data_IF_244094459453
#
_entry.id   IF_244094459453
#
_cell.length_a   1.000
_cell.length_b   1.000
_cell.length_c   1.000
_cell.angle_alpha   90.00
_cell.angle_beta   90.00
_cell.angle_gamma   90.00
#
_symmetry.space_group_name_H-M   'P 1'
#
loop_
_entity.id
_entity.type
_entity.pdbx_description
1 polymer ?
#
# COMPACT_ATOMS: atom_id res chain seq x y z
N UNK A 1 -77.21 15.36 16.27
CA UNK A 1 -76.31 16.36 15.87
C UNK A 1 -74.83 15.91 15.31
N UNK A 2 -74.93 15.27 14.89
CA UNK A 2 -73.22 15.70 13.79
C UNK A 2 -72.75 16.58 14.46
N UNK A 3 -71.09 16.06 14.03
CA UNK A 3 -70.38 15.99 13.22
C UNK A 3 -69.45 14.43 13.55
N UNK A 4 -69.51 13.26 12.58
CA UNK A 4 -68.04 12.76 12.31
C UNK A 4 -67.15 13.53 11.18
N UNK A 5 -65.91 13.47 12.41
CA UNK A 5 -64.74 13.71 11.60
C UNK A 5 -63.86 13.12 11.22
N UNK A 6 -64.32 12.97 9.40
CA UNK A 6 -63.50 11.91 9.13
C UNK A 6 -61.85 11.99 8.82
N UNK A 7 -60.66 11.35 8.97
CA UNK A 7 -59.35 11.43 9.23
C UNK A 7 -59.62 10.89 7.43
N UNK A 8 -58.73 11.87 6.81
CA UNK A 8 -58.43 10.82 5.31
C UNK A 8 -57.41 10.49 5.16
N UNK A 9 -56.97 9.06 5.33
CA UNK A 9 -56.02 8.69 5.17
C UNK A 9 -55.51 9.12 3.33
N UNK A 10 -54.23 10.70 3.70
CA UNK A 10 -54.11 10.77 2.14
C UNK A 10 -52.96 9.71 1.70
N UNK A 11 -53.14 8.34 1.09
CA UNK A 11 -52.50 7.59 0.55
C UNK A 11 -51.50 8.60 -0.66
N UNK A 12 -50.51 8.90 -0.47
CA UNK A 12 -49.14 9.50 -1.06
C UNK A 12 -48.74 8.43 -2.16
N UNK A 13 -49.42 8.29 -3.11
CA UNK A 13 -49.39 7.04 -4.38
C UNK A 13 -47.95 7.94 -4.65
N UNK A 14 -46.58 7.08 -4.27
CA UNK A 14 -45.35 7.00 -5.47
C UNK A 14 -45.79 6.74 -6.53
N UNK A 15 -45.93 7.56 -7.52
CA UNK A 15 -46.26 7.14 -8.93
C UNK A 15 -44.54 6.53 -9.54
N UNK A 16 -44.09 5.31 -9.29
CA UNK A 16 -42.77 4.48 -10.03
C UNK A 16 -43.04 5.03 -11.35
N UNK A 17 -41.46 6.11 -11.38
CA UNK A 17 -41.24 6.05 -12.75
C UNK A 17 -40.58 5.31 -12.80
N UNK A 18 -41.42 4.60 -13.33
CA UNK A 18 -40.64 3.02 -14.98
C UNK A 18 -39.83 4.49 -15.80
N UNK A 19 -38.32 4.70 -15.73
CA UNK A 19 -37.73 5.22 -16.39
C UNK A 19 -37.10 3.03 -16.93
N UNK A 20 -38.76 2.91 -18.04
CA UNK A 20 -37.78 2.20 -19.20
C UNK A 20 -36.54 3.25 -19.40
N UNK A 21 -35.31 3.11 -19.40
CA UNK A 21 -33.87 3.40 -20.18
C UNK A 21 -33.72 1.70 -20.13
N UNK A 22 -33.70 0.74 -21.61
CA UNK A 22 -32.46 0.06 -21.63
C UNK A 22 -31.46 0.88 -21.84
N UNK A 23 -30.58 0.87 -19.92
CA UNK A 23 -29.09 1.50 -20.14
C UNK A 23 -28.53 -0.18 -20.80
N UNK A 24 -28.18 -0.58 -21.59
CA UNK A 24 -27.09 -1.26 -22.39
C UNK A 24 -25.92 -1.48 -20.51
N UNK A 25 -26.11 -2.02 -20.10
CA UNK A 25 -25.62 -1.18 -18.64
C UNK A 25 -23.96 -2.46 -19.30
N UNK A 26 -23.14 -1.49 -19.01
CA UNK A 26 -22.00 -1.87 -19.70
C UNK A 26 -21.68 -2.28 -18.24
N UNK A 27 -21.34 -4.22 -18.60
CA UNK A 27 -20.75 -4.89 -17.31
C UNK A 27 -19.04 -4.68 -17.39
N UNK A 28 -18.81 -3.97 -16.07
CA UNK A 28 -17.73 -3.17 -16.48
C UNK A 28 -17.00 -4.64 -15.61
N UNK A 29 -17.23 -5.84 -14.94
CA UNK A 29 -16.40 -7.17 -14.40
C UNK A 29 -16.55 -6.47 -13.12
N UNK A 30 -15.47 -7.76 -12.65
CA UNK A 30 -15.21 -7.36 -11.41
C UNK A 30 -13.33 -6.57 -11.16
N UNK A 31 -13.36 -5.91 -10.15
CA UNK A 31 -12.15 -5.36 -9.76
C UNK A 31 -11.17 -5.79 -9.39
N UNK A 32 -9.83 -5.78 -10.48
CA UNK A 32 -8.42 -6.65 -9.94
C UNK A 32 -7.58 -5.86 -9.38
N UNK A 33 -7.12 -6.10 -8.47
CA UNK A 33 -5.31 -5.11 -8.04
C UNK A 33 -4.70 -5.55 -9.57
N UNK A 34 -4.17 -4.59 -9.60
CA UNK A 34 -3.11 -3.98 -10.40
C UNK A 34 -1.98 -4.14 -9.45
N UNK A 35 -0.48 -4.64 -10.27
CA UNK A 35 0.71 -4.32 -10.16
C UNK A 35 1.33 -3.15 -10.24
N UNK A 36 1.86 -2.85 -9.46
CA UNK A 36 2.40 -1.26 -9.59
C UNK A 36 4.06 -1.22 -8.68
N UNK A 37 4.52 -0.19 -9.28
CA UNK A 37 6.40 -0.20 -8.62
C UNK A 37 6.47 1.20 -8.53
N UNK A 38 7.01 1.84 -6.80
CA UNK A 38 7.62 2.68 -7.04
C UNK A 38 8.33 3.60 -8.06
N UNK A 39 8.08 4.83 -8.25
CA UNK A 39 8.84 4.99 -8.96
C UNK A 39 9.83 6.37 -8.78
N UNK A 40 11.22 6.35 -8.45
CA UNK A 40 12.01 7.24 -7.98
C UNK A 40 13.07 8.25 -8.84
N UNK A 41 12.85 7.31 -9.79
CA UNK A 41 14.20 7.79 -10.85
C UNK A 41 13.80 8.92 -11.60
N UNK A 42 14.73 10.29 -11.62
CA UNK A 42 14.13 11.51 -12.50
C UNK A 42 12.54 12.06 -12.47
N UNK A 43 12.01 11.84 -11.37
CA UNK A 43 11.14 12.34 -11.16
C UNK A 43 10.60 13.96 -10.76
N UNK A 44 11.49 14.39 -11.04
CA UNK A 44 11.56 15.71 -10.13
C UNK A 44 10.76 16.40 -11.31
N UNK A 45 10.17 17.23 -10.48
CA UNK A 45 9.05 18.19 -11.58
C UNK A 45 9.93 19.41 -12.35
N UNK A 46 9.62 19.56 -13.83
CA UNK A 46 10.01 21.31 -14.09
C UNK A 46 9.94 22.17 -13.41
N UNK A 47 8.18 22.34 -13.14
CA UNK A 47 7.78 23.72 -12.35
C UNK A 47 7.39 22.68 -11.24
N UNK A 48 6.93 22.83 -9.75
CA UNK A 48 6.59 22.60 -8.66
C UNK A 48 4.78 22.98 -8.91
N UNK A 49 3.88 22.09 -8.14
CA UNK A 49 2.61 22.70 -8.57
C UNK A 49 2.30 23.69 -7.26
N UNK A 50 1.70 24.59 -7.40
CA UNK A 50 0.85 25.07 -5.72
C UNK A 50 -0.57 24.11 -5.85
N UNK A 51 -1.27 23.72 -6.53
CA UNK A 51 -2.52 22.80 -5.97
C UNK A 51 -2.43 21.75 -6.28
N UNK A 52 -3.02 20.66 -5.47
CA UNK A 52 -2.97 19.52 -5.95
C UNK A 52 -3.12 18.79 -7.10
N UNK A 53 -2.43 18.24 -7.79
CA UNK A 53 -2.46 17.52 -9.19
C UNK A 53 -2.57 15.96 -9.10
N UNK A 54 -2.61 15.73 -10.56
CA UNK A 54 -2.59 14.06 -10.50
C UNK A 54 -1.84 14.19 -12.31
N UNK A 55 -1.46 13.29 -12.38
CA UNK A 55 -1.26 12.98 -14.39
C UNK A 55 -1.03 11.47 -14.23
N UNK A 56 -1.40 11.44 -15.68
CA UNK A 56 -0.92 10.21 -16.35
C UNK A 56 -0.12 10.70 -17.36
N UNK A 57 1.58 9.75 -17.48
CA UNK A 57 2.38 10.06 -18.54
C UNK A 57 2.54 8.52 -18.86
N UNK A 58 2.54 8.66 -20.43
CA UNK A 58 1.92 7.47 -20.83
C UNK A 58 2.56 7.50 -22.20
N UNK A 59 3.97 8.27 -22.06
CA UNK A 59 4.60 8.72 -23.60
C UNK A 59 6.53 9.30 -23.37
N UNK A 60 7.29 9.24 -23.47
CA UNK A 60 8.44 9.93 -23.59
C UNK A 60 8.39 11.30 -23.65
N UNK A 61 7.51 12.13 -24.39
CA UNK A 61 7.31 13.28 -24.48
C UNK A 61 6.66 13.88 -23.79
N UNK A 62 5.55 12.90 -23.00
CA UNK A 62 4.73 13.76 -21.56
C UNK A 62 5.99 13.31 -20.44
N UNK A 63 6.62 13.15 -20.17
CA UNK A 63 7.38 12.36 -19.34
C UNK A 63 8.56 13.17 -19.37
N UNK A 64 9.02 13.84 -20.47
CA UNK A 64 10.25 15.46 -20.55
C UNK A 64 9.58 16.44 -20.62
N UNK A 65 8.05 16.41 -21.00
CA UNK A 65 7.36 17.57 -20.90
C UNK A 65 7.20 18.12 -18.77
N UNK A 66 7.50 16.94 -18.17
CA UNK A 66 6.92 16.84 -17.16
C UNK A 66 7.96 16.83 -15.89
N UNK A 67 8.41 16.75 -16.00
CA UNK A 67 10.20 16.33 -15.52
C UNK A 67 11.69 16.67 -15.71
N UNK A 68 12.31 17.19 -14.92
CA UNK A 68 13.59 17.80 -15.39
C UNK A 68 14.36 16.50 -15.97
N UNK A 69 15.27 16.79 -16.70
CA UNK A 69 15.95 16.13 -17.36
C UNK A 69 17.28 15.54 -16.09
N UNK A 70 17.75 14.43 -16.43
CA UNK A 70 18.78 13.60 -15.37
C UNK A 70 19.93 13.03 -15.86
N UNK A 71 20.73 12.43 -14.81
CA UNK A 71 22.10 11.72 -15.53
C UNK A 71 22.57 10.83 -14.39
N UNK A 72 22.13 9.52 -15.13
CA UNK A 72 21.75 9.10 -16.33
C UNK A 72 19.86 9.43 -16.44
N UNK A 73 20.36 9.44 -18.13
CA UNK A 73 18.32 9.54 -18.35
C UNK A 73 17.68 8.50 -17.71
N UNK A 74 16.24 8.46 -16.98
CA UNK A 74 15.00 7.32 -16.88
C UNK A 74 14.96 6.51 -18.24
N UNK A 75 15.26 5.19 -18.35
CA UNK A 75 14.69 4.35 -19.16
C UNK A 75 13.50 4.07 -18.92
N UNK A 76 12.32 4.08 -19.82
CA UNK A 76 10.85 3.38 -19.70
C UNK A 76 10.43 3.27 -20.70
N UNK A 77 10.19 1.79 -20.65
CA UNK A 77 9.28 1.81 -21.74
C UNK A 77 7.92 1.92 -21.77
N UNK A 78 7.62 2.42 -22.47
CA UNK A 78 5.81 3.66 -22.25
C UNK A 78 5.18 2.17 -23.78
N UNK A 79 6.01 1.29 -24.19
CA UNK A 79 4.88 0.65 -24.99
C UNK A 79 3.89 -0.67 -24.06
N UNK A 80 4.86 -1.01 -22.86
CA UNK A 80 4.13 -1.54 -21.76
C UNK A 80 4.02 -1.12 -20.34
N UNK A 81 4.68 0.74 -19.81
CA UNK A 81 4.65 0.83 -18.84
C UNK A 81 3.29 2.31 -18.94
N UNK A 82 3.02 2.82 -18.02
CA UNK A 82 2.09 4.28 -17.93
C UNK A 82 2.81 4.21 -16.44
N UNK A 83 3.43 6.00 -16.25
CA UNK A 83 2.98 5.92 -15.07
C UNK A 83 1.71 6.85 -14.46
N UNK A 84 1.91 6.81 -13.01
CA UNK A 84 0.65 7.92 -12.23
C UNK A 84 1.88 8.90 -11.48
N UNK A 85 1.28 10.11 -11.55
CA UNK A 85 2.04 10.89 -10.63
C UNK A 85 1.10 11.54 -9.69
N UNK A 86 0.93 11.30 -8.59
CA UNK A 86 0.58 12.19 -7.67
C UNK A 86 1.06 13.24 -6.93
N UNK A 87 0.60 14.78 -6.91
CA UNK A 87 1.55 15.77 -6.22
C UNK A 87 0.24 16.57 -5.35
N UNK A 88 0.66 17.07 -4.26
CA UNK A 88 0.21 17.17 -2.89
C UNK A 88 -0.37 18.50 -2.99
N UNK A 89 0.43 19.87 -4.12
CA UNK A 89 0.84 20.95 -4.00
C UNK A 89 1.53 21.77 -3.39
N UNK A 90 2.17 22.54 -3.20
CA UNK A 90 2.78 23.17 -2.14
C UNK A 90 2.29 23.45 -0.40
N UNK A 91 3.18 22.54 0.44
CA UNK A 91 2.75 22.45 1.79
C UNK A 91 4.25 23.40 2.54
N UNK A 92 3.52 23.79 3.65
CA UNK A 92 4.38 25.00 4.71
C UNK A 92 5.36 24.45 5.75
N UNK A 93 5.51 23.33 5.37
CA UNK A 93 6.53 22.45 6.53
C UNK A 93 7.03 21.21 5.41
N UNK A 94 7.53 20.33 6.65
CA UNK A 94 7.85 18.85 6.46
C UNK A 94 6.51 18.30 7.51
N UNK A 95 7.10 16.77 7.16
CA UNK A 95 5.22 16.43 7.90
C UNK A 95 4.41 15.91 7.24
N UNK A 96 4.63 16.48 5.63
CA UNK A 96 3.37 15.99 4.42
C UNK A 96 3.78 15.36 4.03
N UNK A 97 2.81 14.21 3.13
CA UNK A 97 2.81 13.50 2.14
C UNK A 97 1.78 13.06 1.78
N UNK A 98 1.76 12.74 0.14
CA UNK A 98 1.01 12.01 -0.48
C UNK A 98 1.28 10.30 -1.04
N UNK A 99 0.14 9.45 -0.79
CA UNK A 99 0.87 8.18 -1.14
C UNK A 99 0.02 7.36 -1.32
N UNK A 100 0.27 6.43 -2.97
CA UNK A 100 -0.74 5.60 -3.45
C UNK A 100 -0.76 4.62 -2.62
N UNK A 101 -2.54 4.36 -2.23
CA UNK A 101 -3.07 3.38 -1.22
C UNK A 101 -3.23 1.93 -2.39
N UNK A 102 -3.61 1.78 -3.58
CA UNK A 102 -4.03 0.74 -4.47
C UNK A 102 -4.17 1.30 -5.42
N UNK A 103 -4.20 0.38 -6.60
CA UNK A 103 -4.09 0.47 -7.62
C UNK A 103 -5.37 -1.04 -8.38
N UNK A 104 -6.61 -0.94 -8.42
CA UNK A 104 -7.75 -1.62 -9.21
C UNK A 104 -7.86 -1.30 -10.45
N UNK A 105 -8.06 -2.63 -11.20
CA UNK A 105 -8.65 -2.17 -12.62
C UNK A 105 -10.24 -2.76 -12.63
N UNK A 106 -10.62 -2.39 -13.32
CA UNK A 106 -12.21 -3.26 -14.20
C UNK A 106 -12.10 -3.44 -15.88
N UNK A 107 -12.91 -3.94 -16.58
CA UNK A 107 -12.62 -3.72 -17.86
C UNK A 107 -13.12 -2.18 -17.95
N UNK A 108 -14.13 -1.19 -17.23
CA UNK A 108 -14.13 0.18 -18.15
C UNK A 108 -12.83 0.87 -17.49
N UNK A 109 -12.14 0.55 -16.38
CA UNK A 109 -11.19 1.73 -15.61
C UNK A 109 -10.49 1.24 -15.03
N UNK A 110 -9.07 2.33 -14.78
CA UNK A 110 -8.61 2.31 -13.67
C UNK A 110 -8.67 3.25 -12.24
N UNK A 111 -8.61 2.81 -11.18
CA UNK A 111 -8.92 3.10 -10.26
C UNK A 111 -7.63 3.22 -9.01
N UNK A 112 -6.96 4.40 -9.15
CA UNK A 112 -5.58 4.61 -8.45
C UNK A 112 -6.04 5.62 -6.71
N UNK A 113 -6.71 4.81 -5.77
CA UNK A 113 -6.46 5.50 -4.38
C UNK A 113 -5.59 5.73 -4.09
N UNK A 114 -5.80 7.32 -3.41
CA UNK A 114 -4.43 7.59 -2.50
C UNK A 114 -5.29 8.55 -1.45
N UNK A 115 -3.74 8.54 0.12
CA UNK A 115 -4.01 9.38 1.16
C UNK A 115 -3.35 10.30 1.04
N UNK A 116 -3.32 11.19 1.88
CA UNK A 116 -2.61 12.31 2.16
C UNK A 116 -2.20 12.28 3.95
N UNK A 117 -1.03 12.24 3.87
CA UNK A 117 -0.47 12.55 5.53
C UNK A 117 -0.32 14.45 5.87
N UNK A 118 -0.63 14.66 7.13
CA UNK A 118 -0.46 15.98 7.53
C UNK A 118 0.49 15.58 8.91
N UNK A 119 1.25 16.64 9.08
CA UNK A 119 2.33 16.21 10.57
C UNK A 119 0.68 16.45 11.77
N UNK A 120 0.98 15.69 13.04
CA UNK A 120 0.33 15.76 14.08
C UNK A 120 0.60 17.17 14.84
N UNK A 121 -0.26 17.33 15.65
CA UNK A 121 0.51 18.20 16.64
C UNK A 121 0.75 17.76 17.44
N UNK A 122 2.47 18.94 17.98
CA UNK A 122 3.73 18.26 18.75
C UNK A 122 4.31 17.61 17.77
N UNK A 123 4.01 17.20 16.33
CA UNK A 123 5.14 16.41 15.55
C UNK A 123 6.37 17.46 15.14
N UNK A 124 7.53 17.16 15.60
CA UNK A 124 8.79 18.06 15.09
C UNK A 124 8.72 18.36 13.84
N UNK A 125 7.94 19.75 13.64
CA UNK A 125 8.25 19.97 11.43
C UNK A 125 9.21 21.16 11.88
N UNK A 126 9.68 21.39 10.35
CA UNK A 126 10.46 22.79 9.83
C UNK A 126 9.53 23.17 8.87
N UNK A 127 9.59 24.06 9.31
CA UNK A 127 8.91 25.44 8.28
C UNK A 127 9.75 25.82 7.02
N UNK A 128 9.11 25.70 5.77
CA UNK A 128 9.64 26.16 4.24
C UNK A 128 8.30 25.16 3.54
N UNK A 129 8.75 26.17 2.10
CA UNK A 129 7.84 25.16 1.31
C UNK A 129 8.06 23.71 1.02
N UNK A 130 7.30 23.15 1.02
CA UNK A 130 7.61 21.34 0.88
C UNK A 130 6.69 20.90 -0.30
N UNK A 131 7.06 19.96 -1.37
CA UNK A 131 6.07 19.66 -2.84
C UNK A 131 5.73 18.29 -2.07
N UNK A 132 5.03 17.69 -1.56
CA UNK A 132 5.57 15.89 -1.54
C UNK A 132 4.59 15.36 -2.98
N UNK A 133 5.21 14.11 -3.28
CA UNK A 133 4.92 13.50 -4.00
C UNK A 133 5.26 11.98 -4.10
N UNK A 134 4.16 11.33 -5.01
CA UNK A 134 4.28 10.04 -5.02
C UNK A 134 4.07 9.79 -6.80
N UNK A 135 4.97 8.69 -7.06
CA UNK A 135 4.99 8.59 -8.52
C UNK A 135 4.96 6.76 -8.70
N UNK A 136 3.95 6.09 -9.28
CA UNK A 136 4.45 4.64 -9.48
C UNK A 136 4.35 4.52 -11.16
N UNK A 137 4.78 3.42 -11.41
CA UNK A 137 4.55 2.59 -12.99
C UNK A 137 3.92 1.44 -12.57
N UNK A 138 3.09 1.66 -13.70
CA UNK A 138 1.17 0.94 -13.73
C UNK A 138 1.66 -0.24 -15.50
N UNK A 139 0.95 -1.18 -15.63
CA UNK A 139 1.11 -1.70 -17.03
C UNK A 139 0.21 -0.71 -17.71
N UNK A 140 0.87 -0.23 -19.49
CA UNK A 140 0.60 0.27 -19.74
C UNK A 140 -1.90 0.17 -19.89
N UNK A 141 -2.17 1.47 -19.81
CA UNK A 141 -3.21 1.19 -19.71
C UNK A 141 -3.79 2.41 -21.01
N UNK A 142 -5.13 2.28 -21.74
CA UNK A 142 -5.51 2.89 -22.37
C UNK A 142 -6.69 3.22 -22.02
N UNK A 143 -7.28 2.89 -20.84
CA UNK A 143 -8.59 2.88 -19.93
C UNK A 143 -8.42 4.38 -19.24
N UNK A 144 -9.64 5.07 -19.01
CA UNK A 144 -9.51 6.04 -17.95
C UNK A 144 -9.22 5.75 -16.89
N UNK A 145 -8.25 6.36 -16.65
CA UNK A 145 -7.51 6.52 -15.42
C UNK A 145 -8.42 7.81 -14.05
N UNK A 146 -8.45 7.13 -13.24
CA UNK A 146 -9.42 7.79 -12.04
C UNK A 146 -8.84 8.22 -10.47
N UNK A 147 -8.70 8.86 -9.71
CA UNK A 147 -8.24 9.34 -8.27
C UNK A 147 -9.42 8.85 -7.59
N UNK A 148 -9.07 8.10 -6.41
CA UNK A 148 -10.20 8.42 -5.79
C UNK A 148 -9.10 8.40 -4.05
N UNK A 149 -9.37 10.12 -3.26
CA UNK A 149 -9.00 10.45 -2.28
C UNK A 149 -9.76 9.19 -1.21
N UNK A 150 -8.97 8.36 -0.49
CA UNK A 150 -9.42 7.00 0.72
C UNK A 150 -8.58 8.05 2.08
N UNK A 151 -9.40 7.29 3.20
CA UNK A 151 -8.63 7.24 4.50
C UNK A 151 -7.44 6.06 4.27
N UNK A 152 -6.03 6.62 5.15
CA UNK A 152 -5.28 5.71 5.24
C UNK A 152 -5.35 4.69 5.85
N UNK A 153 -5.12 3.56 5.31
CA UNK A 153 -4.74 2.25 5.74
C UNK A 153 -3.81 2.37 6.98
N UNK A 154 -4.18 2.14 7.86
CA UNK A 154 -2.90 2.08 9.18
C UNK A 154 -3.18 0.53 9.85
N UNK A 155 -3.65 -0.04 9.43
CA UNK A 155 -3.74 -2.05 9.51
C UNK A 155 -3.01 -2.91 8.86
N UNK A 156 -1.41 -2.95 8.68
CA UNK A 156 -0.61 -4.14 8.22
C UNK A 156 0.05 -4.96 8.83
N UNK A 157 0.74 -5.94 8.18
CA UNK A 157 1.82 -6.48 8.64
C UNK A 157 3.07 -6.23 7.60
N UNK A 158 3.95 -6.19 8.22
CA UNK A 158 5.37 -6.22 7.53
C UNK A 158 5.80 -7.51 8.26
N UNK A 159 6.05 -8.77 7.00
CA UNK A 159 7.00 -9.82 7.22
C UNK A 159 8.33 -9.67 6.00
N UNK A 160 9.41 -10.49 7.04
CA UNK A 160 10.52 -10.85 6.10
C UNK A 160 11.34 -11.97 6.85
N UNK A 161 12.27 -12.71 5.95
CA UNK A 161 13.36 -13.40 6.15
C UNK A 161 14.83 -12.24 5.98
N UNK A 162 15.85 -12.18 6.70
CA UNK A 162 16.78 -12.02 6.42
C UNK A 162 18.06 -12.50 7.28
N UNK A 163 19.07 -12.44 6.78
CA UNK A 163 20.61 -12.80 6.33
C UNK A 163 21.92 -12.17 6.71
N UNK A 164 22.51 -12.36 7.70
CA UNK A 164 23.52 -11.56 7.33
C UNK A 164 24.61 -11.49 6.62
N UNK A 165 25.03 -12.98 6.18
CA UNK A 165 25.74 -13.22 5.17
C UNK A 165 24.92 -13.40 3.85
N UNK A 166 24.24 -12.45 3.39
CA UNK A 166 23.97 -12.80 1.87
C UNK A 166 24.81 -12.21 0.96
N UNK A 167 25.10 -12.51 -0.21
CA UNK A 167 25.88 -12.25 -1.18
C UNK A 167 24.62 -12.25 -2.48
N UNK A 168 24.30 -10.34 -2.79
CA UNK A 168 23.65 -10.95 -4.18
C UNK A 168 21.98 -10.01 -3.67
N UNK A 169 21.34 -9.81 -4.58
CA UNK A 169 20.37 -9.07 -4.54
C UNK A 169 18.88 -9.53 -4.08
N UNK A 170 18.57 -10.80 -3.62
CA UNK A 170 17.54 -11.73 -3.41
C UNK A 170 17.68 -12.76 -2.35
N UNK A 171 18.76 -11.84 -0.66
CA UNK A 171 18.16 -13.06 0.13
C UNK A 171 17.43 -11.93 1.51
N UNK A 172 17.34 -10.85 1.09
CA UNK A 172 16.21 -9.99 2.35
C UNK A 172 15.00 -10.02 1.56
N UNK A 173 14.06 -11.25 2.07
CA UNK A 173 12.67 -11.49 1.51
C UNK A 173 11.73 -10.45 2.34
N UNK A 174 11.18 -9.09 1.92
CA UNK A 174 10.54 -8.57 2.86
C UNK A 174 8.75 -7.88 2.03
N UNK A 175 8.13 -7.86 3.06
CA UNK A 175 6.77 -7.86 2.27
C UNK A 175 6.00 -7.13 3.41
N UNK A 176 4.68 -6.57 2.48
CA UNK A 176 3.76 -5.81 3.75
C UNK A 176 2.44 -5.87 2.59
N UNK A 177 1.53 -6.92 4.03
CA UNK A 177 0.28 -7.26 3.70
C UNK A 177 -0.45 -6.01 4.47
N UNK A 178 -1.74 -5.98 3.58
CA UNK A 178 -2.80 -5.43 4.22
C UNK A 178 -4.17 -5.76 3.48
N UNK A 179 -5.30 -5.09 3.63
CA UNK A 179 -6.15 -5.82 2.99
C UNK A 179 -7.18 -5.26 1.71
N UNK A 180 -6.04 -4.40 1.51
CA UNK A 180 -5.87 -4.00 -0.09
C UNK A 180 -5.15 -4.50 -0.92
N UNK A 181 -4.22 -5.13 -0.74
CA UNK A 181 -2.35 -5.06 -1.77
C UNK A 181 -1.77 -6.01 -0.69
N UNK A 182 -0.68 -6.44 -1.60
CA UNK A 182 0.69 -6.71 -0.93
C UNK A 182 1.71 -6.02 -1.77
N UNK A 183 2.80 -5.27 -0.61
CA UNK A 183 4.10 -4.97 -1.24
C UNK A 183 5.01 -5.64 -1.01
N UNK A 184 6.16 -5.58 -1.91
CA UNK A 184 7.52 -6.24 -1.61
C UNK A 184 8.33 -5.47 -1.84
N UNK A 185 9.02 -4.95 -0.65
CA UNK A 185 10.22 -4.38 -1.02
C UNK A 185 11.23 -4.72 -1.20
N UNK A 186 12.18 -3.60 -2.20
CA UNK A 186 13.89 -3.91 -2.83
C UNK A 186 15.01 -3.49 -2.18
N UNK A 187 15.59 -4.05 -2.10
CA UNK A 187 17.47 -3.85 -1.66
C UNK A 187 17.00 -3.84 -0.14
N UNK A 188 16.22 -4.42 0.41
CA UNK A 188 16.23 -4.35 1.95
C UNK A 188 17.91 -4.46 2.57
N UNK A 189 18.03 -3.51 3.09
CA UNK A 189 19.83 -3.92 3.92
C UNK A 189 19.57 -4.26 5.23
N UNK A 190 19.88 -5.55 5.61
CA UNK A 190 20.35 -6.45 6.47
C UNK A 190 20.64 -5.17 7.76
N UNK A 191 19.60 -5.51 8.73
CA UNK A 191 19.88 -4.60 10.26
C UNK A 191 18.91 -3.48 10.22
N UNK A 192 18.63 -2.63 8.85
CA UNK A 192 17.75 -1.03 8.42
C UNK A 192 16.56 -1.60 8.18
N UNK A 193 15.68 -2.04 8.89
CA UNK A 193 14.48 -2.48 8.84
C UNK A 193 13.13 -1.41 8.65
N UNK A 194 13.57 -0.21 8.07
CA UNK A 194 12.52 1.10 8.54
C UNK A 194 12.48 1.27 6.78
N UNK A 195 11.10 0.22 6.36
CA UNK A 195 10.74 -0.02 5.41
C UNK A 195 10.18 1.22 4.68
N UNK A 196 10.04 2.33 5.29
CA UNK A 196 9.60 3.39 4.64
C UNK A 196 10.58 4.08 3.99
N UNK A 197 12.02 3.77 3.78
CA UNK A 197 13.40 3.68 2.77
C UNK A 197 13.09 3.13 1.30
N UNK A 198 12.88 2.65 1.51
CA UNK A 198 13.03 1.21 0.56
C UNK A 198 11.59 1.52 -0.62
N UNK A 199 12.10 1.41 -1.84
CA UNK A 199 11.62 0.87 -3.18
C UNK A 199 10.74 -0.19 -3.11
N UNK A 200 9.46 -0.26 -3.55
CA UNK A 200 8.26 -1.66 -3.68
C UNK A 200 7.74 -1.65 -5.10
N UNK A 201 7.84 -2.99 -5.09
CA UNK A 201 6.51 -3.71 -6.11
C UNK A 201 5.18 -4.15 -5.28
N UNK A 202 4.05 -3.58 -5.79
CA UNK A 202 2.17 -4.48 -5.05
C UNK A 202 2.15 -4.81 -6.29
N UNK A 203 2.07 -6.31 -5.61
CA UNK A 203 1.65 -7.68 -6.56
C UNK A 203 0.41 -7.65 -6.80
N UNK A 204 0.02 -8.71 -7.65
CA UNK A 204 -1.43 -9.02 -8.36
C UNK A 204 -1.69 -9.91 -7.54
N UNK A 205 -2.01 -9.24 -6.00
CA UNK A 205 -2.27 -10.52 -4.81
C UNK A 205 -2.72 -9.99 -3.97
N UNK A 206 -3.67 -10.54 -3.34
CA UNK A 206 -5.01 -10.17 -2.36
C UNK A 206 -4.41 -11.50 -1.12
N UNK A 207 -4.01 -10.41 0.04
CA UNK A 207 -4.14 -11.43 1.56
C UNK A 207 -5.18 -11.35 1.61
N UNK A 208 -5.54 -12.45 2.57
CA UNK A 208 -6.58 -12.57 3.52
C UNK A 208 -6.43 -11.91 4.64
N UNK A 209 -6.29 -10.50 4.60
CA UNK A 209 -5.34 -10.39 5.81
C UNK A 209 -6.42 -10.32 7.48
N UNK A 210 -7.42 -10.90 6.69
CA UNK A 210 -7.91 -10.92 8.60
C UNK A 210 -7.39 -12.00 9.04
N UNK A 211 -7.56 -13.27 8.11
CA UNK A 211 -7.06 -14.59 8.53
C UNK A 211 -5.58 -14.64 8.82
N UNK A 212 -5.21 -13.97 8.44
CA UNK A 212 -3.59 -13.52 8.97
C UNK A 212 -3.73 -13.57 9.76
N UNK A 213 -4.16 -12.18 10.40
CA UNK A 213 -3.59 -11.50 11.38
C UNK A 213 -4.40 -12.41 13.21
N UNK A 214 -5.64 -13.08 12.30
CA UNK A 214 -6.22 -13.93 13.37
C UNK A 214 -5.48 -14.92 14.02
N UNK A 215 -4.67 -15.12 13.34
CA UNK A 215 -3.41 -16.34 13.26
C UNK A 215 -2.14 -15.72 14.72
N UNK A 216 -2.28 -14.74 14.57
CA UNK A 216 -1.28 -14.26 15.54
C UNK A 216 -1.28 -14.73 17.27
N UNK A 217 -0.48 -15.49 17.77
CA UNK A 217 -0.46 -16.17 18.89
C UNK A 217 -1.00 -14.58 19.94
N UNK A 218 -1.32 -15.14 21.11
CA UNK A 218 -1.79 -14.37 22.17
C UNK A 218 -0.45 -13.59 23.00
N UNK A 219 0.60 -14.37 22.60
CA UNK A 219 1.94 -13.85 23.49
C UNK A 219 2.57 -12.89 22.84
N UNK A 220 2.52 -12.77 21.43
CA UNK A 220 2.55 -11.74 20.55
C UNK A 220 1.71 -10.20 20.43
N UNK A 221 0.27 -10.87 20.69
CA UNK A 221 -0.80 -9.84 20.65
C UNK A 221 -0.73 -9.16 22.21
N UNK A 222 -0.16 -9.69 23.32
CA UNK A 222 -0.24 -9.25 24.50
C UNK A 222 1.35 -7.88 24.48
N UNK A 223 2.00 -7.97 23.72
CA UNK A 223 3.40 -7.14 23.43
C UNK A 223 3.24 -5.65 23.17
N UNK A 224 1.80 -5.50 22.62
CA UNK A 224 0.92 -3.77 22.95
C UNK A 224 2.21 -3.12 22.03
N UNK A 225 2.93 -2.75 20.88
CA UNK A 225 3.80 -1.84 20.87
C UNK A 225 5.41 -2.58 21.48
N UNK A 226 5.56 -3.41 21.78
CA UNK A 226 6.70 -3.69 22.44
C UNK A 226 7.79 -4.60 21.21
N UNK A 227 8.63 -4.50 21.43
CA UNK A 227 9.74 -5.11 20.22
C UNK A 227 10.34 -6.51 21.17
N UNK A 228 10.13 -7.90 20.33
CA UNK A 228 10.52 -9.02 21.01
C UNK A 228 11.44 -9.17 20.18
N UNK A 229 12.77 -10.32 20.67
CA UNK A 229 13.77 -11.44 20.09
C UNK A 229 13.58 -12.77 20.74
N UNK A 230 13.43 -13.48 19.93
CA UNK A 230 12.95 -14.94 20.20
C UNK A 230 14.12 -15.47 19.66
N UNK A 231 14.89 -16.35 20.87
CA UNK A 231 16.71 -17.11 20.01
C UNK A 231 17.49 -16.03 20.17
N UNK A 232 17.88 -16.20 18.88
CA UNK A 232 19.49 -15.33 18.31
C UNK A 232 19.64 -15.55 17.39
N UNK A 233 18.56 -14.51 16.61
CA UNK A 233 18.51 -14.61 15.25
C UNK A 233 19.73 -14.85 14.15
N UNK A 234 20.47 -15.59 13.26
CA UNK A 234 21.17 -15.34 12.74
C UNK A 234 22.97 -15.48 13.48
N UNK A 235 22.75 -16.06 14.67
CA UNK A 235 24.00 -16.22 15.31
C UNK A 235 25.19 -17.54 14.50
N UNK A 236 24.15 -18.16 13.97
CA UNK A 236 24.89 -19.59 13.08
C UNK A 236 24.45 -19.39 11.73
N UNK A 237 25.06 -17.67 11.25
CA UNK A 237 24.44 -17.58 9.87
C UNK A 237 23.50 -17.87 9.02
N UNK A 238 21.83 -18.03 9.67
CA UNK A 238 21.18 -18.88 9.40
C UNK A 238 20.17 -18.16 8.92
N UNK A 239 19.99 -16.87 9.18
CA UNK A 239 19.06 -15.46 9.12
C UNK A 239 18.29 -15.75 10.44
N UNK A 240 17.60 -14.95 10.18
CA UNK A 240 16.03 -15.11 10.81
C UNK A 240 14.52 -14.56 10.46
N UNK A 241 13.56 -14.57 10.89
CA UNK A 241 12.24 -14.25 10.29
C UNK A 241 12.15 -12.38 11.21
N UNK A 242 11.48 -11.96 10.64
CA UNK A 242 10.83 -10.55 10.99
C UNK A 242 9.59 -10.85 10.81
N UNK A 243 8.84 -10.19 11.72
CA UNK A 243 7.70 -9.89 11.84
C UNK A 243 7.08 -8.65 12.62
N UNK A 244 6.42 -7.16 12.11
CA UNK A 244 6.24 -5.82 12.50
C UNK A 244 4.54 -6.26 12.00
N UNK A 245 3.70 -5.70 13.48
CA UNK A 245 1.88 -5.66 13.48
C UNK A 245 1.94 -3.76 12.94
N UNK A 246 1.06 -3.35 12.59
CA UNK A 246 0.88 -1.93 12.31
C UNK A 246 -0.97 -2.15 12.99
N UNK A 247 -1.22 -1.58 14.11
CA UNK A 247 -2.70 -1.94 14.85
C UNK A 247 -2.63 -0.01 15.23
N UNK A 248 -2.67 0.87 13.85
CA UNK A 248 -3.12 1.95 14.11
C UNK A 248 -1.73 3.24 14.10
N UNK A 249 -1.73 3.68 15.62
CA UNK A 249 -0.27 4.07 16.63
C UNK A 249 0.85 2.83 16.70
N UNK A 250 0.03 1.91 17.01
CA UNK A 250 0.53 0.69 17.80
C UNK A 250 1.25 -0.38 16.69
N UNK A 251 2.76 -0.07 16.86
CA UNK A 251 3.51 -0.96 16.29
C UNK A 251 4.58 -2.18 16.86
N UNK A 252 4.44 -3.57 16.74
CA UNK A 252 4.72 -4.72 17.68
C UNK A 252 5.53 -5.08 16.67
N UNK A 253 6.77 -5.48 17.20
CA UNK A 253 7.60 -6.12 16.02
C UNK A 253 9.01 -7.24 16.64
N UNK A 254 8.91 -8.09 15.73
CA UNK A 254 9.37 -9.24 16.45
C UNK A 254 10.67 -9.41 15.98
N UNK A 255 11.64 -9.88 16.20
CA UNK A 255 12.43 -10.89 15.50
C UNK A 255 12.32 -12.98 16.26
N UNK A 256 12.43 -13.25 15.04
CA UNK A 256 12.39 -14.94 15.10
C UNK A 256 13.71 -15.91 14.89
N UNK A 257 14.53 -16.47 15.92
CA UNK A 257 15.12 -17.01 15.38
C UNK A 257 14.71 -18.29 14.60
N UNK A 258 15.59 -19.07 13.29
CA UNK A 258 15.27 -20.16 12.35
C UNK A 258 14.94 -21.17 13.47
N UNK A 259 15.51 -21.50 14.11
CA UNK A 259 15.92 -22.88 15.25
C UNK A 259 14.85 -22.28 16.06
N UNK A 260 13.97 -23.56 16.75
CA UNK A 260 13.51 -23.87 17.73
C UNK A 260 13.81 -23.58 18.98
N UNK A 261 13.60 -22.73 20.17
CA UNK A 261 14.70 -22.20 20.78
C UNK A 261 13.42 -22.12 22.21
N UNK A 262 13.79 -22.49 23.30
CA UNK A 262 12.98 -22.82 24.32
C UNK A 262 12.15 -21.71 25.19
N UNK A 263 12.71 -20.49 24.72
CA UNK A 263 11.64 -19.37 24.55
C UNK A 263 10.91 -18.80 23.86
N UNK A 264 10.51 -19.63 22.86
CA UNK A 264 9.44 -19.72 21.63
C UNK A 264 8.80 -21.11 22.05
N UNK A 265 7.36 -20.24 22.29
CA UNK A 265 6.15 -21.63 22.60
C UNK A 265 5.73 -22.02 21.28
N UNK A 266 4.88 -23.27 21.95
CA UNK A 266 4.48 -23.90 20.58
C UNK A 266 3.59 -23.21 19.61
N UNK A 267 3.00 -21.88 19.91
CA UNK A 267 2.06 -21.09 19.15
C UNK A 267 2.87 -20.44 18.49
N UNK A 268 4.62 -19.60 18.76
CA UNK A 268 5.31 -19.14 18.30
C UNK A 268 5.99 -19.31 17.09
N UNK A 269 6.13 -21.07 17.71
CA UNK A 269 6.71 -21.70 16.23
C UNK A 269 5.72 -22.29 15.53
N UNK A 270 4.49 -22.29 15.55
CA UNK A 270 3.60 -22.43 14.46
C UNK A 270 3.75 -21.01 13.66
N UNK A 271 3.77 -20.18 14.88
CA UNK A 271 3.42 -18.84 13.94
C UNK A 271 4.54 -18.56 12.80
N UNK A 272 5.95 -19.23 13.49
CA UNK A 272 7.32 -18.95 12.88
C UNK A 272 6.93 -19.70 10.88
N UNK A 273 6.60 -21.01 11.41
CA UNK A 273 6.69 -21.80 10.28
C UNK A 273 5.52 -21.19 9.11
N UNK A 274 4.39 -20.53 9.58
CA UNK A 274 3.64 -19.87 8.84
C UNK A 274 4.01 -18.37 7.94
N UNK A 275 4.78 -17.94 8.69
CA UNK A 275 5.44 -16.85 8.68
C UNK A 275 6.67 -17.09 7.28
N UNK A 276 7.17 -18.20 7.41
CA UNK A 276 8.30 -18.61 6.50
C UNK A 276 7.42 -19.26 4.99
N UNK A 277 6.18 -19.77 5.25
CA UNK A 277 5.61 -20.56 4.22
C UNK A 277 4.90 -19.16 3.48
N UNK A 278 4.17 -18.19 3.97
CA UNK A 278 3.81 -16.82 3.73
C UNK A 278 4.59 -16.33 2.83
N UNK A 279 6.47 -16.16 3.33
CA UNK A 279 7.12 -15.24 2.46
C UNK A 279 7.52 -16.14 1.34
N UNK A 280 7.84 -17.63 1.37
CA UNK A 280 7.64 -18.43 -0.16
C UNK A 280 7.12 -18.60 -0.53
N UNK A 281 5.92 -18.42 -0.58
CA UNK A 281 4.72 -18.42 -1.43
C UNK A 281 4.37 -16.74 -2.22
N UNK A 282 4.77 -15.85 -1.57
CA UNK A 282 4.35 -14.69 -2.42
C UNK A 282 6.24 -14.28 -2.96
N UNK A 283 7.17 -14.66 -2.74
CA UNK A 283 8.38 -14.91 -3.31
C UNK A 283 7.86 -15.39 -5.08
N UNK A 284 7.16 -16.09 -5.29
CA UNK A 284 6.87 -16.66 -6.49
C UNK A 284 5.60 -15.84 -7.06
N UNK A 285 5.06 -14.77 -6.37
CA UNK A 285 4.03 -14.19 -7.03
C UNK A 285 5.09 -12.38 -7.52
N UNK A 286 4.02 -12.08 -8.42
CA UNK A 286 4.10 -10.81 -9.77
C UNK A 286 3.54 -10.06 -9.17
#
# INVERSE_FOLDING_TARGET
>A
MKKIVLFIAIAIGLTSCSLNSESDSISCGDAKNVAFKSFTTCNTLITETVESKAIIINSQEKFNATFKPCTPPAVIDFTTTSLVGLFAGQKPSNGYAIKIQSVVETNCEVVVSFYEIAPKAGDPVTPGATYPKDVIAIPKTSKPVYLQRVAQNNEYAIIGSFRGACTGSACQEFYRLDVQKVLRFKDVVYGDYDMAKYGFNALVYKEEYSTFVGGIPSEITSLKGQTKTFGTPDSHDQGGIYFEWHQGSVVTKIYLDNDDTTDQSSAVISFKKRLQEKIATLKTKN
#
